data_IF_449973013903
#
_entry.id   IF_449973013903
#
_cell.length_a   1.000
_cell.length_b   1.000
_cell.length_c   1.000
_cell.angle_alpha   90.00
_cell.angle_beta   90.00
_cell.angle_gamma   90.00
#
_symmetry.space_group_name_H-M   'P 1'
#
loop_
_entity.id
_entity.type
_entity.pdbx_description
1 polymer ?
#
# COMPACT_ATOMS: atom_id res chain seq x y z
N UNK A 1 -1.99 29.78 -24.19
CA UNK A 1 -1.14 29.86 -23.16
C UNK A 1 -1.75 28.54 -22.32
N UNK A 2 -3.20 28.32 -22.14
CA UNK A 2 -3.44 27.16 -21.11
C UNK A 2 -2.67 25.85 -21.49
N UNK A 3 -2.93 25.35 -22.75
CA UNK A 3 -2.43 24.01 -23.30
C UNK A 3 -0.72 23.95 -23.23
N UNK A 4 -0.19 24.54 -23.23
CA UNK A 4 1.21 24.91 -23.23
C UNK A 4 1.56 25.00 -21.74
N UNK A 5 0.70 25.67 -20.73
CA UNK A 5 0.85 25.64 -18.99
C UNK A 5 0.71 23.67 -19.05
N UNK A 6 -0.20 23.56 -19.31
CA UNK A 6 -0.79 22.12 -18.85
C UNK A 6 0.68 20.72 -19.28
N UNK A 7 1.55 21.27 -20.70
CA UNK A 7 2.06 20.58 -20.91
C UNK A 7 3.31 20.38 -19.87
N UNK A 8 3.83 21.55 -19.54
CA UNK A 8 4.97 21.62 -18.70
C UNK A 8 4.49 21.50 -17.54
N UNK A 9 3.45 21.44 -16.44
CA UNK A 9 2.64 20.54 -15.66
C UNK A 9 3.15 19.61 -15.35
N UNK A 10 2.24 18.77 -16.70
CA UNK A 10 2.49 17.44 -16.75
C UNK A 10 3.78 16.42 -16.66
N UNK A 11 5.06 17.09 -17.83
CA UNK A 11 6.56 17.01 -17.18
C UNK A 11 7.24 17.52 -15.96
N UNK A 12 7.17 18.39 -15.08
CA UNK A 12 7.00 19.02 -13.81
C UNK A 12 6.84 17.36 -13.30
N UNK A 13 5.47 16.81 -13.27
CA UNK A 13 4.47 15.51 -12.51
C UNK A 13 5.65 14.16 -12.97
N UNK A 14 6.08 14.23 -14.12
CA UNK A 14 6.68 13.13 -14.55
C UNK A 14 7.96 13.13 -13.60
N UNK A 15 8.70 14.08 -13.59
CA UNK A 15 10.22 14.27 -13.46
C UNK A 15 10.04 14.13 -11.73
N UNK A 16 9.50 14.63 -11.40
CA UNK A 16 8.85 14.54 -10.01
C UNK A 16 8.37 12.82 -9.29
N UNK A 17 7.65 12.18 -10.13
CA UNK A 17 7.04 11.28 -9.78
C UNK A 17 8.82 10.33 -10.27
N UNK A 18 9.44 10.50 -10.88
CA UNK A 18 11.17 9.65 -11.37
C UNK A 18 11.47 10.13 -10.08
N UNK A 19 11.68 11.13 -9.32
CA UNK A 19 12.32 11.30 -8.10
C UNK A 19 12.05 10.46 -7.01
N UNK A 20 10.76 11.13 -6.74
CA UNK A 20 10.28 10.02 -5.36
C UNK A 20 10.13 8.39 -5.78
N UNK A 21 10.14 7.97 -6.79
CA UNK A 21 10.16 6.10 -6.84
C UNK A 21 12.07 5.70 -6.65
N UNK A 22 13.23 6.73 -6.91
CA UNK A 22 14.17 6.35 -6.92
C UNK A 22 14.49 6.84 -5.68
N UNK A 23 14.06 7.46 -4.95
CA UNK A 23 14.34 8.01 -3.96
C UNK A 23 13.90 6.66 -3.09
N UNK A 24 12.34 6.37 -2.81
CA UNK A 24 12.11 5.12 -2.47
C UNK A 24 12.80 3.94 -2.13
N UNK A 25 13.17 3.55 -3.61
CA UNK A 25 14.20 2.42 -4.20
C UNK A 25 15.33 2.65 -3.53
N UNK A 26 16.08 3.65 -3.65
CA UNK A 26 17.13 3.88 -2.65
C UNK A 26 17.19 3.64 -1.55
N UNK A 27 16.05 4.31 -0.83
CA UNK A 27 15.92 4.00 0.65
C UNK A 27 15.58 2.51 1.52
N UNK A 28 14.77 1.74 0.33
CA UNK A 28 14.65 0.04 0.66
C UNK A 28 16.37 -0.40 0.69
N UNK A 29 16.12 -0.28 -0.82
CA UNK A 29 18.38 -1.10 -0.83
C UNK A 29 19.09 -0.30 0.68
N UNK A 30 18.89 0.75 0.60
CA UNK A 30 19.89 1.24 2.72
C UNK A 30 19.14 0.61 3.87
N UNK A 31 17.97 0.02 3.40
CA UNK A 31 17.65 -0.27 4.55
C UNK A 31 18.10 -1.87 5.02
N UNK A 32 17.91 -2.67 3.41
CA UNK A 32 18.18 -4.35 3.21
C UNK A 32 19.77 -4.15 3.66
N UNK A 33 20.33 -3.18 3.31
CA UNK A 33 22.09 -3.54 3.37
C UNK A 33 21.93 -3.19 4.81
N UNK A 34 21.16 -2.69 5.50
CA UNK A 34 21.47 -2.52 7.25
C UNK A 34 21.46 -2.89 7.70
N UNK A 35 20.31 -4.32 7.12
CA UNK A 35 19.69 -5.46 8.06
C UNK A 35 20.70 -6.66 7.73
N UNK A 36 21.06 -6.74 6.98
CA UNK A 36 21.98 -7.89 6.32
C UNK A 36 23.23 -7.48 6.98
N UNK A 37 23.72 -6.44 7.12
CA UNK A 37 25.11 -6.15 8.15
C UNK A 37 24.50 -6.52 9.71
N UNK A 38 24.17 -6.25 10.18
CA UNK A 38 23.62 -6.86 11.30
C UNK A 38 23.11 -8.28 11.55
N UNK A 39 22.59 -8.42 10.52
CA UNK A 39 22.39 -10.13 10.41
C UNK A 39 23.60 -10.88 10.54
N UNK A 40 24.79 -10.66 9.75
CA UNK A 40 26.40 -11.02 10.20
C UNK A 40 26.68 -10.67 11.59
N UNK A 41 26.50 -9.49 12.08
CA UNK A 41 26.89 -9.22 13.44
C UNK A 41 26.07 -10.56 14.42
N UNK A 42 24.65 -10.47 14.53
CA UNK A 42 24.26 -11.88 15.16
C UNK A 42 24.90 -12.92 14.61
N UNK A 43 24.96 -13.41 13.45
CA UNK A 43 25.27 -14.97 12.84
C UNK A 43 26.55 -15.33 13.07
N UNK A 44 28.00 -14.31 13.38
CA UNK A 44 28.69 -14.66 14.22
C UNK A 44 29.26 -14.35 15.38
N UNK A 45 28.26 -13.74 15.81
CA UNK A 45 28.55 -13.57 17.25
C UNK A 45 29.00 -12.59 17.80
N UNK A 46 29.68 -11.07 17.08
CA UNK A 46 30.30 -10.39 16.76
C UNK A 46 29.67 -9.15 17.13
N UNK A 47 30.14 -8.49 18.05
CA UNK A 47 28.77 -7.13 18.07
C UNK A 47 29.64 -6.38 18.19
N UNK A 48 29.95 -5.47 16.82
CA UNK A 48 30.76 -3.75 17.30
C UNK A 48 30.24 -2.94 17.93
N UNK A 49 30.97 -1.78 18.59
CA UNK A 49 30.41 -0.59 19.51
C UNK A 49 29.35 -1.12 20.57
N UNK A 50 29.87 -2.22 21.03
CA UNK A 50 29.03 -2.43 22.51
C UNK A 50 27.58 -2.77 22.31
N UNK A 51 27.42 -3.15 20.93
CA UNK A 51 26.10 -3.90 20.83
C UNK A 51 25.75 -4.96 22.03
N UNK A 52 24.43 -5.41 22.27
CA UNK A 52 24.19 -6.51 22.94
C UNK A 52 23.65 -7.75 21.55
N UNK A 53 23.08 -8.64 21.95
CA UNK A 53 22.45 -9.74 21.27
C UNK A 53 20.82 -8.87 20.77
N UNK A 54 20.50 -8.91 21.89
CA UNK A 54 19.05 -8.25 21.99
C UNK A 54 18.46 -6.97 21.39
N UNK A 55 19.69 -6.12 21.50
CA UNK A 55 20.37 -4.68 20.99
C UNK A 55 19.94 -4.77 19.51
N UNK A 56 20.54 -6.00 18.97
CA UNK A 56 20.62 -6.42 17.47
C UNK A 56 19.27 -7.19 16.87
N UNK A 57 18.75 -7.98 17.96
CA UNK A 57 17.53 -8.15 17.35
C UNK A 57 16.15 -7.11 17.32
N UNK A 58 16.51 -6.34 18.36
CA UNK A 58 15.56 -5.27 18.47
C UNK A 58 15.14 -4.33 17.44
N UNK A 59 16.79 -3.89 16.91
CA UNK A 59 17.47 -3.10 15.84
C UNK A 59 16.67 -3.83 14.35
N UNK A 60 17.10 -5.12 14.19
CA UNK A 60 16.58 -5.55 12.67
C UNK A 60 14.99 -5.53 12.99
N UNK A 61 14.14 -6.06 13.87
CA UNK A 61 12.76 -5.83 14.09
C UNK A 61 12.69 -4.47 13.68
N UNK A 62 12.74 -2.85 13.98
CA UNK A 62 12.86 -1.79 13.89
C UNK A 62 13.39 -1.44 12.25
N UNK A 63 14.08 -2.25 11.39
CA UNK A 63 14.68 -2.52 9.79
C UNK A 63 13.66 -3.08 9.52
N UNK A 64 12.86 -4.33 10.07
CA UNK A 64 11.59 -4.90 9.28
C UNK A 64 10.94 -4.03 8.90
N UNK A 65 10.06 -3.36 10.22
CA UNK A 65 9.02 -2.32 10.32
C UNK A 65 9.47 -1.12 9.00
N UNK A 66 10.83 -0.29 9.54
CA UNK A 66 10.84 0.37 8.20
C UNK A 66 10.83 -0.22 7.12
N UNK A 67 11.20 -1.23 6.70
CA UNK A 67 11.42 -1.34 5.18
C UNK A 67 9.73 -1.80 4.61
N UNK A 68 8.85 -2.48 5.69
CA UNK A 68 7.33 -2.32 5.69
C UNK A 68 6.85 -1.03 5.03
N UNK A 69 7.41 -0.06 5.85
CA UNK A 69 6.29 1.24 5.62
C UNK A 69 6.94 2.14 4.04
N UNK A 70 8.18 1.42 4.02
CA UNK A 70 8.84 2.33 2.53
C UNK A 70 8.66 1.60 1.71
N UNK A 71 7.94 0.36 1.72
CA UNK A 71 7.12 -0.91 0.67
C UNK A 71 5.53 0.01 0.57
N UNK A 72 5.02 0.26 1.85
CA UNK A 72 3.57 0.89 1.56
C UNK A 72 4.00 2.50 0.55
N UNK A 73 5.02 2.98 1.41
CA UNK A 73 4.93 4.61 0.30
C UNK A 73 5.33 4.09 -0.91
N UNK A 74 5.98 3.33 -1.29
CA UNK A 74 6.47 2.48 -3.11
C UNK A 74 4.75 2.51 -3.57
N UNK A 75 4.16 1.61 -2.80
CA UNK A 75 2.81 1.95 -3.59
C UNK A 75 2.27 2.65 -3.73
N UNK A 76 1.53 3.30 -2.56
CA UNK A 76 1.15 4.72 -2.58
C UNK A 76 1.46 5.78 -3.19
N UNK A 77 2.99 5.93 -3.52
CA UNK A 77 3.34 6.59 -4.47
C UNK A 77 3.20 6.00 -6.18
N UNK A 78 3.29 4.77 -5.82
CA UNK A 78 2.99 4.14 -7.64
C UNK A 78 1.52 4.49 -7.93
N UNK A 79 0.39 4.06 -7.22
CA UNK A 79 -1.01 4.23 -7.22
C UNK A 79 -1.39 5.90 -7.45
N UNK A 80 -0.81 6.89 -6.62
CA UNK A 80 -1.21 8.39 -6.64
C UNK A 80 -0.21 8.64 -8.37
N UNK A 81 0.31 8.68 -8.85
CA UNK A 81 0.88 8.89 -9.73
C UNK A 81 0.38 8.34 -10.86
N UNK A 82 -0.51 6.80 -11.27
CA UNK A 82 -0.76 6.55 -11.92
C UNK A 82 -2.67 7.12 -12.15
N UNK A 83 -3.22 7.44 -11.10
CA UNK A 83 -4.73 7.65 -11.11
C UNK A 83 -4.23 9.35 -11.42
N UNK A 84 -3.35 10.32 -11.16
CA UNK A 84 -3.30 11.71 -12.08
C UNK A 84 -2.90 11.56 -13.13
N UNK A 85 -2.00 10.31 -13.65
CA UNK A 85 -1.67 10.76 -14.82
C UNK A 85 -2.73 9.87 -16.08
N UNK A 86 -2.95 8.47 -15.74
CA UNK A 86 -4.36 8.27 -16.55
C UNK A 86 -5.16 8.95 -16.43
N UNK A 87 -5.54 9.01 -18.58
CA UNK A 87 -6.44 9.88 -18.39
C UNK A 87 -7.49 9.73 -17.66
N UNK A 88 -8.57 10.71 -16.87
CA UNK A 88 -9.72 10.97 -16.26
C UNK A 88 -10.55 10.42 -17.64
N UNK A 89 -11.43 9.64 -17.68
CA UNK A 89 -12.21 9.96 -18.58
C UNK A 89 -13.41 10.81 -18.16
N UNK A 90 -13.14 11.86 -19.39
CA UNK A 90 -14.08 12.98 -19.35
C UNK A 90 -14.93 12.01 -19.63
N UNK A 91 -16.06 12.12 -18.84
CA UNK A 91 -17.42 12.91 -18.97
C UNK A 91 -17.82 13.63 -19.78
N UNK A 92 -18.16 13.54 -20.81
CA UNK A 92 -17.84 14.67 -21.92
C UNK A 92 -19.59 14.83 -22.29
N UNK A 93 -20.52 15.54 -20.85
CA UNK A 93 -22.01 15.25 -21.29
C UNK A 93 -21.94 17.13 -21.92
N UNK A 94 -21.30 17.72 -22.61
CA UNK A 94 -21.74 18.55 -23.43
C UNK A 94 -22.75 17.67 -24.37
N UNK A 95 -24.09 17.08 -24.12
CA UNK A 95 -25.35 17.35 -25.39
C UNK A 95 -26.20 18.14 -24.65
N UNK A 96 -26.68 19.23 -24.70
CA UNK A 96 -27.31 19.90 -24.67
C UNK A 96 -28.86 19.55 -25.13
N UNK A 97 -29.43 18.20 -24.50
CA UNK A 97 -30.78 17.78 -24.87
C UNK A 97 -31.29 17.02 -23.80
N UNK A 98 -32.62 17.75 -23.61
CA UNK A 98 -33.50 17.00 -22.77
C UNK A 98 -33.54 15.88 -21.63
N UNK A 99 -33.32 15.81 -20.08
CA UNK A 99 -34.21 15.32 -19.20
C UNK A 99 -34.68 13.63 -19.25
N UNK A 100 -33.73 12.86 -19.71
CA UNK A 100 -34.55 11.60 -19.22
C UNK A 100 -34.37 10.76 -17.86
N UNK A 101 -35.54 10.66 -17.44
CA UNK A 101 -36.01 10.33 -15.98
C UNK A 101 -35.08 9.46 -15.26
N UNK A 102 -34.81 9.47 -14.18
CA UNK A 102 -34.26 8.85 -13.11
C UNK A 102 -34.93 7.13 -12.75
N UNK A 103 -34.36 6.16 -12.42
CA UNK A 103 -34.78 4.95 -12.05
C UNK A 103 -36.08 3.63 -11.94
N UNK A 104 -35.42 2.59 -12.21
CA UNK A 104 -36.04 1.62 -11.42
C UNK A 104 -34.69 0.42 -11.07
N UNK A 105 -34.49 0.57 -10.38
CA UNK A 105 -33.59 -0.51 -9.53
C UNK A 105 -34.29 -1.46 -8.11
N UNK A 106 -35.01 -1.62 -8.16
CA UNK A 106 -36.44 -2.42 -7.19
C UNK A 106 -35.95 -3.96 -7.74
N UNK A 107 -35.05 -4.21 -7.06
CA UNK A 107 -34.91 -6.11 -6.48
C UNK A 107 -34.51 -6.35 -5.72
N UNK A 108 -35.66 -6.21 -4.19
CA UNK A 108 -35.49 -6.70 -3.21
C UNK A 108 -36.09 -8.03 -4.16
N UNK A 109 -35.38 -9.27 -3.70
CA UNK A 109 -35.98 -10.99 -2.91
C UNK A 109 -34.07 -11.65 -2.64
N UNK A 110 -33.56 -12.23 -1.99
CA UNK A 110 -34.46 -12.65 -0.27
C UNK A 110 -33.39 -12.91 0.71
N UNK A 111 -34.21 -12.99 1.84
CA UNK A 111 -33.40 -13.42 2.83
C UNK A 111 -34.08 -15.32 2.99
N UNK A 112 -33.05 -16.25 3.25
CA UNK A 112 -33.36 -17.42 3.96
C UNK A 112 -31.90 -18.12 4.49
N UNK A 113 -31.57 -17.71 5.45
CA UNK A 113 -31.51 -18.39 6.65
C UNK A 113 -31.38 -19.73 6.27
N UNK A 114 -30.40 -20.59 7.02
CA UNK A 114 -30.06 -21.83 7.37
C UNK A 114 -29.38 -21.37 8.98
N UNK A 115 -29.88 -21.84 9.77
CA UNK A 115 -28.71 -22.18 11.11
C UNK A 115 -28.94 -23.73 11.43
N UNK A 116 -27.77 -24.48 11.57
CA UNK A 116 -27.46 -25.73 12.18
C UNK A 116 -26.78 -26.02 13.48
N UNK A 117 -28.20 -26.16 14.60
CA UNK A 117 -27.71 -26.06 15.75
C UNK A 117 -27.69 -27.79 16.06
N UNK A 118 -26.95 -29.17 16.16
CA UNK A 118 -27.75 -29.64 17.28
C UNK A 118 -26.25 -30.65 17.84
N UNK A 119 -25.79 -30.56 18.85
CA UNK A 119 -26.23 -31.15 20.43
C UNK A 119 -25.21 -32.66 20.03
N UNK A 120 -24.98 -32.95 20.92
CA UNK A 120 -24.59 -33.04 22.14
C UNK A 120 -23.90 -34.42 22.54
N UNK A 121 -22.82 -34.13 24.11
CA UNK A 121 -22.49 -35.28 24.72
C UNK A 121 -21.59 -34.69 25.87
N UNK A 122 -22.37 -34.19 27.13
CA UNK A 122 -21.64 -34.64 27.92
C UNK A 122 -20.89 -35.81 28.60
N UNK A 123 -19.71 -36.35 29.22
CA UNK A 123 -20.31 -37.00 30.14
C UNK A 123 -19.23 -36.63 31.32
N UNK A 124 -19.90 -36.55 32.19
CA UNK A 124 -19.32 -36.03 34.28
C UNK A 124 -19.05 -37.52 34.77
N UNK A 125 -17.93 -37.29 35.14
CA UNK A 125 -17.03 -37.80 35.86
C UNK A 125 -17.52 -39.21 36.71
N UNK A 126 -16.74 -40.02 36.99
CA UNK A 126 -16.26 -40.34 38.49
C UNK A 126 -14.52 -40.82 38.77
#
# INVERSE_FOLDING_TARGET
MLVSRLTEEKQILVKEMMQHCQYLKDSVAKVQSMMATVSVCTQTGSYPNGFTEEGSKGLISLLKRRQHDLRLKQQTVACTYRAILEPTPRLVEEEEGEMAEEMDWQHDISSDEEDEDEDDDAEVGT
#
